data_IF_262040761249
#
_entry.id   IF_262040761249
#
_cell.length_a   1.000
_cell.length_b   1.000
_cell.length_c   1.000
_cell.angle_alpha   90.00
_cell.angle_beta   90.00
_cell.angle_gamma   90.00
#
_symmetry.space_group_name_H-M   'P 1'
#
loop_
_entity.id
_entity.type
_entity.pdbx_description
1 polymer ?
#
# COMPACT_ATOMS: atom_id res chain seq x y z
N UNK A 1 -7.78 -1.71 -28.38
CA UNK A 1 -7.92 -1.00 -26.89
C UNK A 1 -8.92 -0.20 -27.06
N UNK A 2 -10.24 -0.72 -26.42
CA UNK A 2 -11.53 0.26 -25.97
C UNK A 2 -11.30 1.30 -25.02
N UNK A 3 -11.68 2.28 -24.78
CA UNK A 3 -11.76 3.35 -23.84
C UNK A 3 -11.96 2.66 -22.43
N UNK A 4 -12.84 1.70 -22.18
CA UNK A 4 -12.92 0.54 -21.16
C UNK A 4 -11.81 0.40 -20.90
N UNK A 5 -11.20 -0.27 -21.37
CA UNK A 5 -9.88 -1.29 -21.23
C UNK A 5 -8.65 -0.47 -20.98
N UNK A 6 -8.74 0.78 -21.34
CA UNK A 6 -7.66 1.80 -21.20
C UNK A 6 -7.53 2.51 -19.86
N UNK A 7 -9.22 2.77 -19.28
CA UNK A 7 -9.65 3.28 -18.15
C UNK A 7 -9.32 2.19 -16.96
N UNK A 8 -9.67 0.68 -17.19
CA UNK A 8 -9.20 -0.05 -16.50
C UNK A 8 -7.46 -0.29 -16.09
N UNK A 9 -6.84 -0.29 -17.43
CA UNK A 9 -5.62 -0.17 -16.85
C UNK A 9 -5.09 0.86 -16.56
N UNK A 10 -5.20 2.22 -16.46
CA UNK A 10 -5.46 3.19 -15.45
C UNK A 10 -5.13 3.12 -14.23
N UNK A 11 -6.75 2.48 -13.73
CA UNK A 11 -7.06 2.17 -12.28
C UNK A 11 -6.38 1.29 -11.82
N UNK A 12 -6.22 0.37 -12.22
CA UNK A 12 -4.90 -0.96 -12.14
C UNK A 12 -3.97 -0.61 -12.13
N UNK A 13 -2.81 0.73 -12.72
CA UNK A 13 -1.74 1.11 -12.84
C UNK A 13 -1.91 1.81 -11.34
N UNK A 14 -2.99 2.57 -11.05
CA UNK A 14 -3.15 3.61 -9.80
C UNK A 14 -3.07 2.66 -8.87
N UNK A 15 -3.99 2.24 -8.65
CA UNK A 15 -3.92 0.87 -7.68
C UNK A 15 -2.82 -0.07 -7.33
N UNK A 16 -1.75 -0.35 -8.08
CA UNK A 16 -0.18 -0.83 -8.27
C UNK A 16 0.51 -0.06 -7.83
N UNK A 17 0.19 1.38 -8.09
CA UNK A 17 1.37 2.22 -7.26
C UNK A 17 1.23 2.62 -5.90
N UNK A 18 0.08 2.73 -5.73
CA UNK A 18 -0.70 2.27 -4.11
C UNK A 18 -0.06 1.23 -3.58
N UNK A 19 -0.61 -0.14 -4.27
CA UNK A 19 0.14 -1.12 -3.38
C UNK A 19 1.34 -1.18 -3.62
N UNK A 20 2.48 -0.79 -4.39
CA UNK A 20 3.58 -0.90 -4.41
C UNK A 20 4.37 -0.42 -3.31
N UNK A 21 3.51 0.95 -2.74
CA UNK A 21 3.71 1.25 -1.42
C UNK A 21 3.59 0.66 0.11
N UNK A 22 2.16 -0.35 -0.16
CA UNK A 22 1.57 -0.67 0.85
C UNK A 22 2.48 -1.97 1.32
N UNK A 23 3.66 -2.27 0.66
CA UNK A 23 4.40 -3.38 1.02
C UNK A 23 3.58 -5.23 0.91
N UNK A 24 2.53 -4.91 0.47
CA UNK A 24 1.29 -6.28 0.40
C UNK A 24 2.41 -7.78 -0.28
N UNK A 25 3.31 -7.45 -0.86
CA UNK A 25 4.45 -8.60 -1.11
C UNK A 25 4.39 -9.40 0.68
N UNK A 26 3.91 -8.90 1.57
CA UNK A 26 4.15 -9.91 3.67
C UNK A 26 3.48 -10.07 3.52
N UNK A 27 2.34 -9.85 2.77
CA UNK A 27 0.69 -10.58 3.31
C UNK A 27 1.20 -11.93 3.28
N UNK A 28 0.23 -12.89 4.17
CA UNK A 28 0.95 -14.19 4.31
C UNK A 28 1.62 -14.87 4.91
N UNK A 29 3.24 -13.87 5.07
CA UNK A 29 4.50 -13.81 5.90
C UNK A 29 3.96 -14.11 7.48
N UNK A 30 5.12 -13.90 8.63
CA UNK A 30 4.67 -14.13 9.25
C UNK A 30 5.58 -13.53 10.20
N UNK A 31 5.30 -12.67 11.39
CA UNK A 31 5.60 -12.10 12.31
C UNK A 31 7.10 -12.42 12.75
N UNK A 32 8.19 -12.30 13.36
CA UNK A 32 9.34 -12.50 13.80
C UNK A 32 8.61 -12.86 15.35
N UNK A 33 9.07 -14.11 15.87
CA UNK A 33 8.31 -14.49 16.98
C UNK A 33 9.38 -14.47 18.54
N UNK A 34 10.38 -13.79 17.84
CA UNK A 34 11.76 -13.63 18.63
C UNK A 34 10.99 -12.00 19.53
N UNK A 35 10.46 -11.53 18.24
CA UNK A 35 10.15 -9.55 18.59
C UNK A 35 9.32 -9.29 20.10
N UNK A 36 10.13 -9.16 21.05
CA UNK A 36 9.23 -8.91 22.60
C UNK A 36 7.87 -7.99 22.26
N UNK A 37 7.86 -6.96 21.02
CA UNK A 37 6.36 -6.63 20.83
C UNK A 37 5.08 -7.90 20.32
N UNK A 38 5.71 -8.81 20.48
CA UNK A 38 4.72 -9.54 19.37
C UNK A 38 4.47 -10.60 20.53
N UNK A 39 5.90 -11.06 21.04
CA UNK A 39 5.26 -11.43 22.52
C UNK A 39 4.43 -11.25 23.48
N UNK A 40 4.45 -10.26 23.86
CA UNK A 40 3.39 -9.21 24.89
C UNK A 40 2.09 -8.77 24.22
N UNK A 41 1.90 -9.73 22.55
CA UNK A 41 0.87 -9.33 21.80
C UNK A 41 -0.01 -10.38 22.32
N UNK A 42 -1.56 -10.28 21.51
CA UNK A 42 -2.28 -11.04 21.47
C UNK A 42 -2.34 -11.82 19.74
N UNK A 43 -1.29 -11.41 19.12
CA UNK A 43 -0.37 -11.89 18.10
C UNK A 43 0.50 -13.10 17.97
N UNK A 44 0.48 -13.77 19.00
CA UNK A 44 1.70 -15.02 19.64
C UNK A 44 0.66 -16.02 18.93
N UNK A 45 -0.72 -15.70 19.13
CA UNK A 45 -1.23 -17.18 18.67
C UNK A 45 -1.61 -16.89 17.43
N UNK A 46 -1.70 -15.66 16.48
CA UNK A 46 -1.48 -15.65 15.32
C UNK A 46 -0.35 -15.13 14.46
N UNK A 47 0.62 -15.49 14.27
CA UNK A 47 1.46 -14.61 13.57
C UNK A 47 1.31 -14.11 12.39
N UNK A 48 0.47 -14.98 11.54
CA UNK A 48 -0.06 -14.43 10.02
C UNK A 48 -0.24 -12.90 9.35
N UNK A 49 0.40 -12.37 8.78
CA UNK A 49 0.58 -10.65 8.40
C UNK A 49 -0.67 -10.88 7.16
N UNK A 50 -1.74 -9.77 7.78
CA UNK A 50 -2.67 -9.87 6.96
C UNK A 50 -2.16 -8.25 6.35
N UNK A 51 -3.57 -8.29 5.29
CA UNK A 51 -3.84 -6.70 4.70
C UNK A 51 -3.71 -5.58 5.42
N UNK A 52 -4.46 -5.94 6.77
CA UNK A 52 -4.67 -4.34 7.31
C UNK A 52 -3.28 -4.73 8.34
N UNK A 53 -2.34 -4.95 8.97
CA UNK A 53 -1.71 -5.30 9.77
C UNK A 53 -0.02 -4.16 8.77
N UNK A 54 -0.75 -4.98 7.12
CA UNK A 54 1.05 -4.54 6.46
C UNK A 54 0.12 -2.39 6.75
N UNK A 55 -0.97 -2.02 6.87
CA UNK A 55 -1.84 -0.66 6.66
C UNK A 55 -1.76 0.26 7.74
N UNK A 56 -1.64 -0.91 9.35
CA UNK A 56 -1.83 -0.60 10.32
C UNK A 56 -0.37 0.58 10.68
N UNK A 57 -0.45 1.31 11.29
CA UNK A 57 0.89 2.13 11.81
C UNK A 57 1.51 1.60 12.80
N UNK A 58 0.82 1.05 13.42
CA UNK A 58 1.11 -0.03 15.00
C UNK A 58 1.91 -0.85 14.51
N UNK A 59 2.18 -1.63 13.59
CA UNK A 59 3.08 -2.64 13.07
C UNK A 59 4.45 -1.77 12.00
N UNK A 60 4.50 -0.60 12.63
CA UNK A 60 5.48 -0.06 11.47
C UNK A 60 6.81 -0.38 12.39
N UNK A 61 7.97 -1.43 11.68
CA UNK A 61 9.03 -1.63 11.97
C UNK A 61 9.30 -3.42 12.50
N UNK A 62 7.61 -3.79 12.20
CA UNK A 62 7.48 -5.26 12.63
C UNK A 62 8.32 -6.04 11.45
N UNK A 63 9.13 -7.01 12.11
CA UNK A 63 10.07 -7.79 11.12
C UNK A 63 9.13 -8.87 10.28
N UNK A 64 9.19 -9.16 9.24
CA UNK A 64 8.70 -10.11 8.52
C UNK A 64 9.86 -11.35 8.25
N UNK A 65 9.09 -12.62 8.32
CA UNK A 65 9.90 -13.65 7.91
C UNK A 65 9.41 -14.93 7.61
N UNK A 66 10.16 -15.55 6.85
CA UNK A 66 9.96 -16.92 6.51
C UNK A 66 10.63 -18.12 6.48
N UNK A 67 10.23 -19.14 6.70
CA UNK A 67 10.64 -20.23 6.88
C UNK A 67 12.15 -20.77 5.62
N UNK A 68 12.77 -21.11 6.42
CA UNK A 68 14.33 -21.32 5.40
C UNK A 68 14.39 -22.64 5.08
N UNK A 69 14.06 -22.61 3.30
CA UNK A 69 13.53 -23.70 2.32
C UNK A 69 14.77 -24.96 2.70
N UNK A 70 16.09 -24.27 3.17
CA UNK A 70 17.38 -25.07 3.51
C UNK A 70 17.77 -25.51 4.60
N UNK A 71 17.04 -25.35 5.81
CA UNK A 71 17.12 -25.56 7.08
C UNK A 71 15.52 -25.36 7.81
N UNK A 72 14.92 -26.67 7.82
CA UNK A 72 13.76 -26.97 8.46
C UNK A 72 14.09 -25.78 10.09
N UNK A 73 13.47 -24.95 10.94
CA UNK A 73 13.43 -24.58 11.71
C UNK A 73 14.58 -23.01 12.14
N UNK A 74 14.79 -22.72 10.62
CA UNK A 74 15.66 -21.25 10.13
C UNK A 74 14.87 -20.50 9.67
N UNK A 75 14.76 -19.19 10.64
CA UNK A 75 13.90 -17.81 9.60
C UNK A 75 14.57 -17.01 9.09
N UNK A 76 14.30 -17.10 8.27
CA UNK A 76 14.85 -15.61 7.39
C UNK A 76 14.03 -14.41 7.60
N UNK A 77 14.34 -13.24 7.90
CA UNK A 77 13.75 -11.83 7.37
C UNK A 77 13.63 -11.31 5.44
N UNK A 78 12.49 -11.74 5.80
CA UNK A 78 11.88 -11.12 4.21
C UNK A 78 11.76 -9.82 4.05
N UNK A 79 11.34 -9.08 5.24
CA UNK A 79 10.77 -7.51 4.84
C UNK A 79 11.09 -6.94 6.31
N UNK A 80 10.21 -6.02 6.48
CA UNK A 80 10.03 -4.88 7.50
C UNK A 80 8.54 -3.88 7.01
N UNK A 81 7.55 -4.46 8.00
CA UNK A 81 5.94 -3.46 7.78
C UNK A 81 6.49 -2.02 7.75
N UNK A 82 6.13 -1.18 7.22
CA UNK A 82 6.21 0.29 7.07
C UNK A 82 4.81 1.00 7.83
N UNK A 83 3.84 0.24 7.92
CA UNK A 83 2.63 0.23 8.47
C UNK A 83 1.86 1.82 7.02
N UNK A 84 1.41 2.53 7.58
CA UNK A 84 0.27 4.00 6.96
C UNK A 84 1.58 4.55 5.83
N UNK A 85 0.23 4.99 5.17
CA UNK A 85 1.60 6.20 4.24
C UNK A 85 2.29 7.56 4.99
N UNK A 86 4.12 6.56 4.83
CA UNK A 86 4.81 7.80 5.37
C UNK A 86 4.81 9.88 5.14
N UNK A 87 4.53 10.32 5.86
CA UNK A 87 4.64 11.57 5.15
C UNK A 87 5.93 11.19 3.93
N UNK A 88 6.99 10.81 3.81
CA UNK A 88 7.65 11.20 2.26
C UNK A 88 6.91 10.64 1.02
N UNK A 89 6.13 9.22 1.54
CA UNK A 89 5.68 8.41 0.76
C UNK A 89 4.66 9.61 0.15
N UNK A 90 3.95 10.23 0.85
CA UNK A 90 2.63 11.43 0.66
C UNK A 90 3.50 12.67 0.04
N UNK A 91 4.27 12.81 0.67
CA UNK A 91 5.25 14.11 -0.83
C UNK A 91 5.68 13.69 -1.92
N UNK A 92 6.36 11.97 -2.26
CA UNK A 92 6.73 11.54 -2.95
C UNK A 92 5.34 11.54 -4.33
N UNK A 93 4.17 10.73 -3.77
CA UNK A 93 2.93 10.95 -4.52
C UNK A 93 2.63 12.27 -4.89
N UNK A 94 2.34 13.26 -4.17
CA UNK A 94 2.36 14.63 -4.11
C UNK A 94 2.94 15.45 -5.18
N UNK A 95 4.62 14.80 -5.39
CA UNK A 95 5.66 15.35 -6.43
C UNK A 95 5.02 14.96 -8.01
N UNK A 96 4.27 13.54 -7.93
CA UNK A 96 3.71 13.02 -9.55
C UNK A 96 2.57 13.36 -9.57
N UNK A 97 1.82 13.39 -8.82
CA UNK A 97 0.35 13.72 -8.98
C UNK A 97 -0.25 14.78 -8.10
N UNK A 98 -1.11 15.98 -8.94
CA UNK A 98 -2.14 16.34 -8.17
C UNK A 98 -3.81 16.00 -8.11
N UNK A 99 -4.53 16.72 -6.90
CA UNK A 99 -5.57 16.02 -6.16
C UNK A 99 -6.32 17.26 -7.41
N UNK A 100 -7.44 16.13 -8.29
CA UNK A 100 -8.28 17.10 -9.13
C UNK A 100 -9.32 17.16 -8.42
N UNK A 101 -9.75 15.76 -7.87
CA UNK A 101 -11.49 16.48 -7.21
C UNK A 101 -11.24 15.33 -5.92
N UNK A 102 -11.93 15.91 -4.75
CA UNK A 102 -12.05 14.83 -3.49
C UNK A 102 -13.75 15.41 -2.86
N UNK A 103 -14.72 14.31 -2.98
CA UNK A 103 -15.82 14.41 -3.02
C UNK A 103 -15.58 13.68 -1.59
N UNK A 104 -16.00 14.26 -0.05
CA UNK A 104 -15.73 13.61 1.41
C UNK A 104 -17.10 12.84 1.16
N UNK A 105 -17.28 11.76 2.40
CA UNK A 105 -17.98 11.12 2.76
C UNK A 105 -19.71 11.50 3.03
N UNK A 106 -20.36 11.13 2.22
CA UNK A 106 -21.77 11.43 1.88
C UNK A 106 -22.61 10.50 2.72
N UNK A 107 -24.09 11.00 3.02
CA UNK A 107 -25.26 10.70 4.15
C UNK A 107 -25.32 9.50 3.73
N UNK A 108 -25.33 9.38 2.57
CA UNK A 108 -25.02 7.88 1.90
C UNK A 108 -23.96 6.86 1.83
N UNK A 109 -22.90 7.16 2.74
CA UNK A 109 -21.92 6.45 2.55
C UNK A 109 -20.62 6.49 1.43
N UNK A 110 -20.87 6.93 0.39
CA UNK A 110 -19.60 7.66 -0.64
C UNK A 110 -19.18 8.21 -0.81
N UNK A 111 -17.69 7.94 -0.39
CA UNK A 111 -16.40 8.80 -0.88
C UNK A 111 -15.82 8.44 -2.14
N UNK A 112 -14.99 9.86 -2.66
CA UNK A 112 -14.11 9.26 -4.07
C UNK A 112 -13.15 10.74 -3.62
N UNK A 113 -11.94 9.67 -4.36
CA UNK A 113 -10.80 10.95 -3.92
C UNK A 113 -10.66 10.70 -5.93
N UNK A 114 -10.15 11.67 -6.96
CA UNK A 114 -9.34 11.86 -8.31
C UNK A 114 -8.34 12.09 -7.96
N UNK A 115 -7.39 11.79 -8.56
CA UNK A 115 -5.40 11.85 -8.64
C UNK A 115 -5.64 12.18 -9.72
N UNK A 116 -4.67 13.36 -10.72
CA UNK A 116 -4.03 13.59 -12.11
C UNK A 116 -2.61 13.47 -11.85
N UNK A 117 -1.99 12.75 -12.93
CA UNK A 117 -0.80 12.57 -12.91
C UNK A 117 -0.06 13.96 -13.78
N UNK A 118 0.46 15.19 -13.14
CA UNK A 118 1.06 16.16 -13.37
C UNK A 118 1.89 16.15 -15.09
N UNK A 119 2.61 15.04 -15.18
CA UNK A 119 3.35 15.02 -16.42
C UNK A 119 2.25 14.79 -17.71
N UNK A 120 1.31 14.10 -17.26
CA UNK A 120 -0.10 13.96 -18.37
C UNK A 120 -1.18 14.87 -18.79
N UNK A 121 -1.23 15.97 -17.35
CA UNK A 121 -1.72 17.10 -17.80
C UNK A 121 -1.82 18.35 -18.45
N UNK A 122 -0.32 18.29 -18.89
CA UNK A 122 0.01 19.40 -19.45
C UNK A 122 -0.60 19.70 -20.88
N UNK A 123 -1.09 19.01 -21.69
CA UNK A 123 -1.71 18.41 -22.74
C UNK A 123 -3.37 19.23 -23.27
N UNK A 124 -3.98 19.91 -22.34
CA UNK A 124 -5.05 20.04 -22.48
C UNK A 124 -5.30 21.81 -22.75
N UNK A 125 -4.54 22.49 -22.67
CA UNK A 125 -4.40 23.40 -23.34
C UNK A 125 -4.60 23.58 -25.01
N UNK A 126 -4.34 22.97 -25.39
CA UNK A 126 -4.65 23.14 -27.11
C UNK A 126 -5.84 22.63 -27.70
N UNK A 127 -7.00 22.31 -27.08
CA UNK A 127 -8.05 22.17 -27.82
C UNK A 127 -9.19 23.47 -27.24
N UNK A 128 -8.69 24.58 -28.14
CA UNK A 128 -10.16 25.38 -28.49
C UNK A 128 -9.59 25.50 -30.12
N UNK A 129 -10.04 24.95 -30.69
CA UNK A 129 -10.77 25.50 -32.60
C UNK A 129 -12.10 26.03 -31.58
#
# INVERSE_FOLDING_TARGET
MTNKQQIQKLRDNAELAWASYGYFHLVGKKFDAKDERIKNSPRIDNLTITHTDILDITYNKYIAVELNPHKQDDEIQVGTLKGEFSPNQAKRFFERYDLLIHQPNTSNGFSATLFGEKRKQKNTESKEI
#
